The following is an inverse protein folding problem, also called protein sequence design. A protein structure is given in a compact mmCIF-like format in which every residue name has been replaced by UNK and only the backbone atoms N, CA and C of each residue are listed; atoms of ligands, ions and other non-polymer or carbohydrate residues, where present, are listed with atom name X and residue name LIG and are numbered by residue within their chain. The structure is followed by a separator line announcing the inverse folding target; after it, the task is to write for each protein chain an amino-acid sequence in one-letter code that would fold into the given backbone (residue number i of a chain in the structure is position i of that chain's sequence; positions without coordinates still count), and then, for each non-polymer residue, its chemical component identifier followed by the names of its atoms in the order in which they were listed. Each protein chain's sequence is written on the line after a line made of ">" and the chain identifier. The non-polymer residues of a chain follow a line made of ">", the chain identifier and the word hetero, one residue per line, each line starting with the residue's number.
data_IF_059685016954
#
_entry.id   IF_059685016954
#
_cell.length_a   1.000
_cell.length_b   1.000
_cell.length_c   1.000
_cell.angle_alpha   90.00
_cell.angle_beta   90.00
_cell.angle_gamma   90.00
#
_symmetry.space_group_name_H-M   'P 1'
#
loop_
_entity.id
_entity.type
_entity.pdbx_description
1 polymer ?
#
# COMPACT_ATOMS: atom_id res chain seq x y z
N UNK A 1 13.63 11.96 3.50
CA UNK A 1 13.25 10.32 4.15
C UNK A 1 12.17 9.53 3.32
N UNK A 2 11.93 9.01 2.31
CA UNK A 2 10.78 8.14 1.98
C UNK A 2 10.03 7.52 3.04
N UNK A 3 8.87 8.48 3.05
CA UNK A 3 7.34 8.38 4.08
C UNK A 3 6.69 7.11 3.31
N UNK A 4 6.77 5.73 3.87
CA UNK A 4 5.86 4.56 3.66
C UNK A 4 4.52 4.84 4.39
N UNK A 5 3.36 4.88 3.81
CA UNK A 5 2.10 4.49 4.73
C UNK A 5 1.11 3.33 4.50
N UNK A 6 1.03 2.91 5.63
CA UNK A 6 0.39 1.72 5.62
C UNK A 6 -1.25 2.34 5.09
N UNK A 7 -1.92 1.94 3.31
CA UNK A 7 -3.03 2.42 3.24
C UNK A 7 -4.14 1.30 3.86
N UNK A 8 -4.02 0.63 3.95
CA UNK A 8 -4.78 -0.85 3.91
C UNK A 8 -4.10 -1.94 4.49
N UNK A 9 -4.90 -3.25 4.96
CA UNK A 9 -4.06 -4.34 4.67
C UNK A 9 -5.50 -5.13 4.83
N UNK A 10 -4.41 -6.37 3.97
CA UNK A 10 -5.66 -7.70 3.38
C UNK A 10 -5.45 -9.04 4.16
N UNK A 11 -5.77 -9.64 4.82
CA UNK A 11 -4.87 -10.99 4.81
C UNK A 11 -5.29 -12.21 4.30
N UNK A 12 -3.92 -12.66 4.20
CA UNK A 12 -3.17 -13.47 3.25
C UNK A 12 -4.09 -14.57 3.25
N UNK A 13 -5.17 -15.22 4.29
CA UNK A 13 -6.08 -16.32 4.23
C UNK A 13 -7.03 -16.34 3.38
N UNK A 14 -7.42 -15.21 2.51
CA UNK A 14 -8.69 -14.51 1.79
C UNK A 14 -8.43 -15.85 0.45
N UNK A 15 -9.39 -16.04 -0.23
CA UNK A 15 -9.79 -17.02 -1.44
C UNK A 15 -9.63 -16.35 -2.39
N UNK A 16 -9.25 -15.27 -2.58
CA UNK A 16 -8.87 -14.63 -3.82
C UNK A 16 -7.35 -14.39 -3.66
N UNK A 17 -6.61 -14.61 -2.15
CA UNK A 17 -5.26 -14.73 -2.28
C UNK A 17 -4.71 -12.90 -2.27
N UNK A 18 -3.46 -12.84 -2.96
CA UNK A 18 -3.59 -11.60 -2.88
C UNK A 18 -3.68 -10.19 -3.81
N UNK A 19 -5.07 -10.88 -4.69
CA UNK A 19 -5.79 -9.53 -5.67
C UNK A 19 -6.33 -8.58 -5.05
N UNK A 20 -7.13 -8.68 -3.54
CA UNK A 20 -7.75 -7.75 -3.55
C UNK A 20 -6.68 -6.30 -3.35
N UNK A 21 -5.35 -6.87 -2.65
CA UNK A 21 -3.95 -5.57 -1.90
C UNK A 21 -4.04 -5.47 -3.43
N UNK A 22 -3.87 -6.40 -4.69
CA UNK A 22 -3.38 -5.35 -5.85
C UNK A 22 -3.78 -5.03 -6.87
N UNK A 23 -5.20 -5.03 -6.59
CA UNK A 23 -6.84 -4.24 -6.80
C UNK A 23 -6.61 -2.91 -6.77
N UNK A 24 -6.32 -2.86 -5.14
CA UNK A 24 -6.56 -1.80 -4.24
C UNK A 24 -5.32 -0.96 -4.54
N UNK A 25 -4.06 -1.17 -4.67
CA UNK A 25 -2.75 -0.69 -5.29
C UNK A 25 -3.08 0.10 -6.43
N UNK A 26 -3.86 -1.14 -7.50
CA UNK A 26 -3.89 -0.31 -8.77
C UNK A 26 -4.88 0.81 -8.66
N UNK A 27 -6.04 1.02 -8.30
CA UNK A 27 -6.62 2.11 -8.12
C UNK A 27 -6.16 2.94 -7.53
N UNK A 28 -5.34 3.14 -6.75
CA UNK A 28 -4.19 3.87 -6.00
C UNK A 28 -3.71 4.54 -6.46
N UNK A 29 -2.70 3.52 -7.39
CA UNK A 29 -2.11 4.07 -9.22
C UNK A 29 -2.97 5.04 -9.94
N UNK A 30 -4.49 4.65 -10.12
CA UNK A 30 -4.78 5.05 -11.43
C UNK A 30 -5.24 6.57 -10.32
N UNK A 31 -5.23 7.17 -9.36
CA UNK A 31 -5.58 7.82 -8.49
C UNK A 31 -4.37 8.77 -8.39
N UNK A 32 -3.15 8.91 -8.77
CA UNK A 32 -1.54 9.12 -8.93
C UNK A 32 -1.36 8.83 -7.54
N UNK A 33 -1.45 7.74 -6.71
CA UNK A 33 -0.81 7.64 -5.35
C UNK A 33 0.10 6.48 -6.08
N UNK A 34 1.63 6.54 -5.73
CA UNK A 34 2.57 5.38 -5.31
C UNK A 34 2.18 4.34 -4.82
N UNK A 35 1.02 3.64 -5.09
CA UNK A 35 1.22 2.23 -3.90
C UNK A 35 1.82 0.84 -4.28
N UNK A 36 2.11 0.24 -3.05
CA UNK A 36 2.31 -1.24 -3.19
C UNK A 36 2.26 -2.07 -2.31
N UNK A 37 1.63 -3.13 -2.78
CA UNK A 37 1.82 -4.54 -1.77
C UNK A 37 2.87 -5.17 -1.39
N UNK A 38 3.16 -4.93 -0.15
CA UNK A 38 4.12 -5.80 0.65
C UNK A 38 3.28 -6.96 1.56
N UNK A 39 4.05 -8.00 1.23
CA UNK A 39 3.57 -9.23 2.31
C UNK A 39 3.76 -9.06 3.68
N UNK A 40 3.14 -9.09 5.01
CA UNK A 40 3.78 -9.18 6.13
C UNK A 40 3.52 -10.28 6.57
N UNK A 41 5.02 -11.07 7.06
CA UNK A 41 4.89 -12.25 7.36
C UNK A 41 4.67 -12.63 8.82
N UNK A 42 4.36 -11.74 9.37
CA UNK A 42 4.25 -11.31 11.05
C UNK A 42 2.73 -11.78 11.45
N UNK A 43 1.86 -11.34 10.57
CA UNK A 43 0.67 -11.00 11.04
C UNK A 43 0.03 -11.84 9.54
N UNK A 44 0.64 -12.17 8.93
CA UNK A 44 0.19 -13.06 7.67
C UNK A 44 -0.86 -12.53 6.56
N UNK A 45 -0.43 -11.16 6.35
CA UNK A 45 -1.52 -9.97 5.58
C UNK A 45 -0.31 -9.58 4.49
N UNK A 46 -1.65 -9.16 3.60
CA UNK A 46 -1.18 -8.11 2.80
C UNK A 46 -0.99 -6.42 2.74
N UNK A 47 0.05 -6.00 3.27
CA UNK A 47 -0.25 -4.68 3.17
C UNK A 47 -0.02 -3.51 2.06
N UNK A 48 -1.20 -3.00 2.04
CA UNK A 48 -0.99 -1.39 0.59
C UNK A 48 -0.04 -0.93 1.43
N UNK A 49 0.78 -0.62 0.75
CA UNK A 49 1.49 0.75 1.42
C UNK A 49 1.73 2.04 0.30
N UNK A 50 1.29 3.43 0.76
CA UNK A 50 1.87 4.16 -0.04
C UNK A 50 3.36 5.07 -0.04
N UNK A 51 3.86 5.02 -1.00
CA UNK A 51 5.40 5.45 -1.21
C UNK A 51 4.66 6.92 -1.78
N UNK A 52 5.03 8.17 -0.65
CA UNK A 52 4.49 9.29 -0.33
C UNK A 52 6.28 10.03 -1.15
N UNK A 53 6.16 10.24 -2.63
CA UNK A 53 7.40 10.58 -3.13
C UNK A 53 6.98 12.18 -2.77
N UNK A 54 8.02 12.28 -1.37
CA UNK A 54 8.60 13.50 -1.33
C UNK A 54 7.69 14.26 -1.35
N UNK A 55 6.57 14.49 -0.83
CA UNK A 55 5.56 15.77 -0.72
C UNK A 55 6.61 16.98 -0.17
N UNK A 56 7.22 17.84 -1.12
CA UNK A 56 8.26 19.04 -1.14
C UNK A 56 7.29 19.64 0.91
N UNK A 57 7.84 19.71 1.43
CA UNK A 57 8.35 20.06 2.83
C UNK A 57 7.42 21.27 2.53
N UNK A 58 6.28 22.08 2.71
CA UNK A 58 5.07 22.85 2.50
C UNK A 58 5.92 24.07 4.05
N UNK A 59 6.97 24.68 3.96
CA UNK A 59 7.27 25.83 4.57
C UNK A 59 6.46 26.48 5.55
N UNK A 60 6.88 26.19 6.85
CA UNK A 60 6.38 27.33 7.98
C UNK A 60 7.77 28.15 8.63
#
# INVERSE_FOLDING_TARGET
>A
MRCKKVLNSFPAGDPYGSWPAEEYAARCRERGQRATVVMDLDGDAFLVVALDADAPHSGV
#
